data_IF_484801930778
#
_entry.id   IF_484801930778
#
_cell.length_a   1.000
_cell.length_b   1.000
_cell.length_c   1.000
_cell.angle_alpha   90.00
_cell.angle_beta   90.00
_cell.angle_gamma   90.00
#
_symmetry.space_group_name_H-M   'P 1'
#
loop_
_entity.id
_entity.type
_entity.pdbx_description
1 polymer ?
#
# COMPACT_ATOMS: atom_id res chain seq x y z
N UNK A 1 9.49 -1.15 16.09
CA UNK A 1 8.24 -1.76 15.40
C UNK A 1 7.52 -1.25 14.76
N UNK A 2 7.13 -2.21 13.80
CA UNK A 2 6.18 -1.10 12.29
C UNK A 2 4.84 -0.71 13.40
N UNK A 3 4.52 0.47 12.28
CA UNK A 3 3.20 0.76 12.25
C UNK A 3 1.82 0.31 11.87
N UNK A 4 1.04 0.61 12.57
CA UNK A 4 -0.21 0.43 11.06
C UNK A 4 -0.29 1.35 10.21
N UNK A 5 -1.32 0.82 8.93
CA UNK A 5 -2.15 1.73 8.50
C UNK A 5 -3.30 2.24 8.86
N UNK A 6 -4.06 3.21 8.07
CA UNK A 6 -5.25 3.60 8.47
C UNK A 6 -6.18 2.39 8.21
N UNK A 7 -6.21 1.53 7.45
CA UNK A 7 -6.79 0.64 6.87
C UNK A 7 -6.21 -0.60 7.57
N UNK A 8 -5.45 -0.92 8.10
CA UNK A 8 -5.22 -2.50 8.27
C UNK A 8 -6.50 -3.20 9.51
N UNK A 9 -7.42 -2.71 9.75
CA UNK A 9 -8.01 -3.42 10.76
C UNK A 9 -9.50 -4.14 9.79
N UNK A 10 -9.02 -3.11 8.47
CA UNK A 10 -10.19 -3.80 7.58
C UNK A 10 -9.25 -5.01 6.40
N UNK A 11 -8.00 -4.92 6.72
CA UNK A 11 -7.16 -5.64 5.43
C UNK A 11 -6.63 -7.09 6.58
N UNK A 12 -6.66 -6.92 7.53
CA UNK A 12 -6.08 -7.83 8.66
C UNK A 12 -6.62 -9.11 8.57
N UNK A 13 -8.29 -9.25 8.28
CA UNK A 13 -8.79 -10.48 8.23
C UNK A 13 -8.76 -10.72 6.56
N UNK A 14 -8.31 -9.95 5.86
CA UNK A 14 -7.83 -10.98 4.44
C UNK A 14 -6.78 -11.22 4.17
N UNK A 15 -5.77 -11.33 5.40
CA UNK A 15 -4.32 -12.05 4.67
C UNK A 15 -4.67 -13.25 5.41
N UNK A 16 -4.80 -14.23 4.10
CA UNK A 16 -4.91 -15.50 4.20
C UNK A 16 -3.75 -16.29 4.89
N UNK A 17 -2.47 -15.99 4.44
CA UNK A 17 -1.31 -16.42 4.61
C UNK A 17 -1.21 -15.88 6.46
N UNK A 18 -1.18 -14.84 6.85
CA UNK A 18 -0.92 -14.28 7.52
C UNK A 18 0.60 -13.83 7.60
N UNK A 19 0.81 -13.58 6.59
CA UNK A 19 2.65 -12.88 6.23
C UNK A 19 2.49 -11.42 6.40
N UNK A 20 3.42 -10.88 7.16
CA UNK A 20 3.65 -9.41 7.25
C UNK A 20 5.02 -8.90 6.52
N UNK A 21 5.22 -8.17 6.07
CA UNK A 21 6.20 -7.27 6.07
C UNK A 21 6.80 -6.03 6.59
N UNK A 22 8.17 -5.45 5.98
CA UNK A 22 8.11 -4.25 6.54
C UNK A 22 7.73 -2.97 5.52
N UNK A 23 7.22 -1.91 5.16
CA UNK A 23 7.19 -1.09 4.14
C UNK A 23 7.76 0.28 4.56
N UNK A 24 8.35 1.06 4.58
CA UNK A 24 8.56 2.74 5.07
C UNK A 24 8.13 2.87 6.49
N UNK A 25 8.34 1.90 7.26
CA UNK A 25 7.64 1.78 8.70
C UNK A 25 6.42 1.58 8.97
N UNK A 26 5.61 0.96 7.68
CA UNK A 26 4.76 0.16 7.87
C UNK A 26 4.08 -0.99 7.93
N UNK A 27 3.30 -1.93 9.22
CA UNK A 27 3.23 -3.20 8.51
C UNK A 27 2.13 -3.42 7.36
N UNK A 28 3.08 -4.30 6.51
CA UNK A 28 2.18 -4.50 4.89
C UNK A 28 2.36 -5.92 4.84
N UNK A 29 0.94 -6.62 4.06
CA UNK A 29 1.19 -7.89 3.35
C UNK A 29 1.54 -7.64 2.47
N UNK A 30 2.57 -8.40 1.34
CA UNK A 30 3.03 -8.39 0.47
C UNK A 30 2.29 -9.42 -0.41
N UNK A 31 1.08 -10.33 -0.15
CA UNK A 31 -0.48 -10.52 -0.62
C UNK A 31 -0.95 -11.56 0.42
N UNK A 32 -2.22 -11.60 0.03
CA UNK A 32 -3.23 -11.39 0.57
C UNK A 32 -4.49 -12.84 0.32
N UNK A 33 -3.31 -13.55 -1.11
CA UNK A 33 -3.80 -14.71 -1.15
C UNK A 33 -3.57 -15.49 -1.29
N UNK A 34 -3.17 -16.96 -0.97
CA UNK A 34 -1.80 -17.93 -1.25
C UNK A 34 -1.10 -17.71 -2.36
N UNK A 35 -1.57 -17.78 -3.79
CA UNK A 35 -0.70 -17.48 -4.68
C UNK A 35 -1.15 -15.85 -5.26
N UNK A 36 -0.17 -15.41 -5.49
CA UNK A 36 0.06 -14.27 -5.96
C UNK A 36 -0.10 -13.77 -7.48
N UNK A 37 -0.47 -15.10 -7.75
CA UNK A 37 -1.27 -14.85 -9.17
C UNK A 37 -2.39 -14.98 -9.47
N UNK A 38 -2.97 -15.34 -8.15
CA UNK A 38 -4.36 -14.85 -8.32
C UNK A 38 -4.62 -13.40 -8.31
N UNK A 39 -4.09 -12.56 -7.41
CA UNK A 39 -4.24 -11.39 -7.27
C UNK A 39 -3.62 -10.80 -8.38
N UNK A 40 -2.64 -10.98 -8.83
CA UNK A 40 -2.24 -10.68 -10.47
C UNK A 40 -3.34 -10.79 -11.40
N UNK A 41 -3.78 -11.37 -11.50
CA UNK A 41 -5.34 -11.61 -12.63
C UNK A 41 -6.72 -11.04 -12.04
N UNK A 42 -6.81 -11.02 -10.68
CA UNK A 42 -7.83 -9.98 -10.26
C UNK A 42 -7.70 -8.44 -11.21
N UNK A 43 -6.20 -8.03 -10.59
CA UNK A 43 -5.93 -6.59 -11.32
C UNK A 43 -6.21 -6.62 -12.59
N UNK A 44 -5.83 -7.57 -13.49
CA UNK A 44 -5.78 -7.71 -14.99
C UNK A 44 -7.21 -7.33 -15.35
N UNK A 45 -7.95 -8.59 -14.93
CA UNK A 45 -9.13 -8.74 -15.87
C UNK A 45 -10.41 -8.32 -15.21
N UNK A 46 -10.42 -7.56 -13.41
CA UNK A 46 -11.11 -7.17 -12.80
C UNK A 46 -10.39 -5.77 -12.02
N UNK A 47 -11.01 -6.14 -10.58
CA UNK A 47 -10.65 -4.75 -10.07
C UNK A 47 -9.81 -5.26 -8.68
N UNK A 48 -8.74 -4.77 -8.53
CA UNK A 48 -7.98 -4.89 -6.93
C UNK A 48 -7.68 -3.39 -6.21
N UNK A 49 -7.62 -3.69 -5.69
CA UNK A 49 -7.04 -2.65 -3.89
C UNK A 49 -6.24 -2.63 -3.14
N UNK A 50 -5.56 -1.54 -3.62
CA UNK A 50 -4.29 -1.35 -2.74
C UNK A 50 -4.06 -0.36 -1.72
N UNK A 51 -3.59 -0.94 -0.14
CA UNK A 51 -3.46 0.06 0.63
C UNK A 51 -2.17 0.60 -0.06
N UNK A 52 -1.71 1.80 -0.60
CA UNK A 52 -1.05 2.64 -0.86
C UNK A 52 -0.49 3.99 0.29
N UNK A 53 -1.47 3.63 1.88
CA UNK A 53 -1.45 4.63 2.37
C UNK A 53 0.32 5.27 3.15
N UNK A 54 1.47 4.08 3.33
CA UNK A 54 2.67 4.47 3.51
C UNK A 54 3.64 5.39 2.47
N UNK A 55 3.28 5.57 1.55
CA UNK A 55 3.67 6.23 0.61
C UNK A 55 3.30 7.83 1.18
N UNK A 56 4.76 8.53 0.94
CA UNK A 56 5.00 9.71 1.24
C UNK A 56 3.97 11.27 -0.18
N UNK A 57 3.33 11.68 0.58
CA UNK A 57 2.29 12.60 0.10
C UNK A 57 2.59 13.76 0.04
N UNK A 58 3.37 14.61 -0.49
CA UNK A 58 3.77 15.86 -0.83
C UNK A 58 2.62 16.70 -1.48
N UNK A 59 2.36 17.86 -0.60
CA UNK A 59 1.81 19.36 -1.12
C UNK A 59 2.74 20.22 -0.97
N UNK A 60 3.25 21.01 -3.23
CA UNK A 60 3.97 21.91 -2.86
C UNK A 60 3.31 23.51 -3.15
N UNK A 61 3.71 24.54 -2.54
CA UNK A 61 3.01 25.63 -2.61
C UNK A 61 4.22 26.64 -2.92
N UNK A 62 3.38 27.99 -3.23
CA UNK A 62 4.27 28.89 -3.13
C UNK A 62 4.90 29.52 -5.03
N UNK A 63 5.00 31.23 -5.30
CA UNK A 63 5.44 31.15 -6.60
C UNK A 63 6.74 30.75 -6.82
N UNK A 64 7.25 30.36 -6.35
CA UNK A 64 8.50 29.59 -6.76
C UNK A 64 8.59 27.63 -6.25
N UNK A 65 7.25 27.16 -6.53
CA UNK A 65 7.24 26.00 -6.71
C UNK A 65 7.45 25.16 -7.58
N UNK A 66 7.39 25.63 -8.97
CA UNK A 66 7.68 25.22 -10.18
C UNK A 66 9.32 25.49 -10.39
N UNK A 67 10.41 25.92 -10.16
CA UNK A 67 11.72 26.26 -10.11
C UNK A 67 12.01 25.11 -8.95
N UNK A 68 11.59 24.81 -7.64
CA UNK A 68 11.63 23.95 -7.05
C UNK A 68 12.08 22.59 -7.40
N UNK A 69 10.97 22.36 -8.30
CA UNK A 69 10.81 20.94 -9.09
C UNK A 69 11.37 20.24 -9.87
N UNK A 70 11.76 21.64 -10.73
CA UNK A 70 12.70 21.63 -11.99
C UNK A 70 14.10 21.24 -11.61
#
# INVERSE_FOLDING_TARGET
>A
MPRQTPFFSRLEPYNKPKIWDHWAGYLSAPRYQYSAITEYYAIRDGVGVFDTSPLFKYRILGSGAGAFLD
#
